data_IF_098216550629
#
_entry.id   IF_098216550629
#
_cell.length_a   1.000
_cell.length_b   1.000
_cell.length_c   1.000
_cell.angle_alpha   90.00
_cell.angle_beta   90.00
_cell.angle_gamma   90.00
#
_symmetry.space_group_name_H-M   'P 1'
#
loop_
_entity.id
_entity.type
_entity.pdbx_description
1 polymer ?
#
# COMPACT_ATOMS: atom_id res chain seq x y z
N UNK A 1 -5.42 33.12 -39.43
CA UNK A 1 -5.89 31.63 -39.03
C UNK A 1 -4.82 30.96 -37.96
N UNK A 2 -4.87 31.25 -36.98
CA UNK A 2 -3.76 31.04 -35.94
C UNK A 2 -4.53 29.37 -35.80
N UNK A 3 -3.26 28.54 -36.05
CA UNK A 3 -3.45 27.10 -35.32
C UNK A 3 -3.64 26.98 -33.41
N UNK A 4 -4.32 26.44 -33.02
CA UNK A 4 -4.33 26.63 -31.41
C UNK A 4 -3.29 25.03 -31.58
N UNK A 5 -1.69 24.36 -31.25
CA UNK A 5 -1.31 23.30 -31.24
C UNK A 5 -1.85 22.32 -29.55
N UNK A 6 -2.67 22.12 -29.53
CA UNK A 6 -2.99 21.51 -28.20
C UNK A 6 -1.80 20.61 -28.08
N UNK A 7 -1.31 21.10 -26.78
CA UNK A 7 -0.18 20.21 -26.32
C UNK A 7 -0.90 19.06 -25.30
N UNK A 8 -0.46 17.86 -25.99
CA UNK A 8 -0.76 16.79 -25.48
C UNK A 8 0.11 16.66 -24.04
N UNK A 9 -0.26 16.93 -23.02
CA UNK A 9 1.45 16.45 -21.86
C UNK A 9 0.68 15.02 -21.45
N UNK A 10 1.53 13.83 -21.92
CA UNK A 10 1.06 12.71 -21.69
C UNK A 10 2.12 12.81 -20.21
N UNK A 11 1.08 12.51 -19.34
CA UNK A 11 1.40 12.39 -17.45
C UNK A 11 2.04 11.06 -17.15
N UNK A 12 3.01 10.72 -18.14
CA UNK A 12 4.24 9.60 -17.91
C UNK A 12 4.16 9.59 -16.28
N UNK A 13 3.27 8.93 -16.12
CA UNK A 13 2.94 8.45 -14.33
C UNK A 13 4.08 8.52 -13.78
N UNK A 14 5.41 9.27 -12.96
CA UNK A 14 6.54 8.32 -12.20
C UNK A 14 5.71 7.77 -11.04
N UNK A 15 4.83 7.49 -11.00
CA UNK A 15 3.31 6.68 -9.89
C UNK A 15 3.38 5.44 -10.42
N UNK A 16 3.43 4.99 -11.69
CA UNK A 16 3.70 3.62 -12.31
C UNK A 16 5.35 3.21 -11.59
N UNK A 17 5.91 3.92 -12.41
CA UNK A 17 7.49 3.48 -11.89
C UNK A 17 7.96 3.83 -10.59
N UNK A 18 7.44 4.27 -9.35
CA UNK A 18 7.64 4.34 -7.93
C UNK A 18 6.81 3.11 -7.69
N UNK A 19 5.46 2.66 -7.79
CA UNK A 19 4.92 1.14 -7.64
C UNK A 19 5.31 -0.20 -7.64
N UNK A 20 5.98 0.03 -9.21
CA UNK A 20 6.68 -1.24 -9.81
C UNK A 20 7.78 -1.30 -9.39
N UNK A 21 8.76 -0.03 -8.88
CA UNK A 21 10.02 -0.68 -8.72
C UNK A 21 9.64 -0.69 -7.00
N UNK A 22 8.74 -0.45 -6.24
CA UNK A 22 8.31 -0.55 -4.78
C UNK A 22 8.23 -2.42 -5.03
N UNK A 23 7.51 -2.85 -5.36
CA UNK A 23 7.23 -3.85 -5.92
C UNK A 23 7.97 -5.37 -6.12
N UNK A 24 8.93 -4.37 -7.16
CA UNK A 24 10.35 -5.32 -7.61
C UNK A 24 11.26 -5.39 -6.26
N UNK A 25 11.69 -4.09 -5.93
CA UNK A 25 12.79 -4.12 -4.56
C UNK A 25 12.03 -4.99 -3.65
N UNK A 26 10.67 -5.13 -3.34
CA UNK A 26 10.47 -5.97 -2.78
C UNK A 26 10.93 -7.49 -2.97
N UNK A 27 10.16 -7.78 -4.11
CA UNK A 27 10.86 -9.47 -4.73
C UNK A 27 12.35 -9.52 -4.60
N UNK A 28 12.78 -8.73 -4.78
CA UNK A 28 14.62 -8.91 -4.96
C UNK A 28 14.88 -8.72 -3.30
N UNK A 29 14.00 -8.61 -2.31
CA UNK A 29 14.79 -8.44 -1.03
C UNK A 29 14.07 -10.00 -0.69
N UNK A 30 13.14 -10.13 -0.90
CA UNK A 30 12.66 -11.58 -0.43
C UNK A 30 13.23 -12.61 -0.70
N UNK A 31 13.51 -12.72 -2.34
CA UNK A 31 14.30 -13.56 -3.37
C UNK A 31 15.69 -13.45 -2.73
N UNK A 32 16.41 -12.21 -2.36
CA UNK A 32 17.93 -12.62 -1.88
C UNK A 32 17.79 -13.18 0.04
N UNK A 33 16.59 -12.81 0.93
CA UNK A 33 16.61 -13.72 1.71
C UNK A 33 16.46 -14.63 1.58
N UNK A 34 15.61 -15.08 0.62
CA UNK A 34 15.15 -17.06 0.17
C UNK A 34 16.78 -17.39 -0.45
N UNK A 35 17.39 -16.71 -1.09
CA UNK A 35 18.59 -17.29 -1.72
C UNK A 35 19.85 -18.14 -0.54
N UNK A 36 19.88 -16.93 0.28
CA UNK A 36 20.83 -16.90 1.14
C UNK A 36 20.56 -18.14 2.38
N UNK A 37 18.72 -18.62 2.62
CA UNK A 37 18.43 -19.84 3.38
C UNK A 37 18.76 -21.02 2.68
N UNK A 38 18.67 -20.86 1.33
CA UNK A 38 18.90 -22.10 0.51
C UNK A 38 20.37 -22.64 0.73
N UNK A 39 21.24 -21.63 0.69
CA UNK A 39 22.58 -21.98 0.49
C UNK A 39 22.81 -22.46 2.49
N UNK A 40 22.47 -21.47 3.04
CA UNK A 40 22.76 -22.40 4.54
C UNK A 40 22.03 -23.46 4.62
N UNK A 41 20.68 -23.72 4.14
CA UNK A 41 20.26 -25.02 3.98
C UNK A 41 21.11 -26.35 3.24
N UNK A 42 21.85 -25.63 2.39
CA UNK A 42 22.52 -26.38 1.72
C UNK A 42 24.00 -26.68 2.51
N UNK A 43 24.37 -26.25 3.29
CA UNK A 43 25.66 -26.12 3.89
C UNK A 43 25.20 -26.63 5.23
N UNK A 44 24.03 -26.84 5.49
CA UNK A 44 23.99 -27.72 6.58
C UNK A 44 23.52 -28.79 6.02
N UNK A 45 23.49 -29.60 4.91
CA UNK A 45 23.79 -31.15 4.69
C UNK A 45 24.94 -31.93 4.50
N UNK A 46 26.12 -31.14 4.37
CA UNK A 46 27.38 -31.21 4.76
C UNK A 46 27.85 -30.77 6.03
N UNK A 47 27.41 -30.91 6.47
CA UNK A 47 27.95 -30.21 8.53
C UNK A 47 26.78 -31.43 8.72
N UNK A 48 27.71 -32.90 9.32
CA UNK A 48 27.17 -33.30 10.28
C UNK A 48 27.18 -32.82 12.16
N UNK A 49 27.60 -31.61 12.44
CA UNK A 49 27.51 -31.64 13.84
C UNK A 49 25.74 -30.88 14.08
N UNK A 50 24.82 -31.76 14.55
CA UNK A 50 23.47 -31.66 15.21
C UNK A 50 23.51 -30.09 15.49
N UNK A 51 24.45 -29.09 16.30
CA UNK A 51 24.53 -27.92 17.31
C UNK A 51 24.62 -27.24 15.86
N UNK A 52 25.01 -27.03 15.04
CA UNK A 52 24.71 -26.13 13.91
C UNK A 52 23.69 -26.26 12.91
N UNK A 53 23.53 -27.55 12.55
CA UNK A 53 21.82 -27.72 12.49
C UNK A 53 20.69 -26.97 13.38
N UNK A 54 20.65 -27.28 14.25
CA UNK A 54 19.89 -26.84 15.47
C UNK A 54 19.88 -25.53 15.58
N UNK A 55 21.09 -24.24 15.25
CA UNK A 55 21.17 -23.34 15.55
C UNK A 55 20.46 -22.64 14.20
N UNK A 56 20.45 -23.01 12.93
CA UNK A 56 19.97 -23.33 11.78
C UNK A 56 18.33 -23.20 11.63
N UNK A 57 17.97 -24.07 12.27
CA UNK A 57 16.11 -24.30 12.35
C UNK A 57 15.91 -23.25 13.65
N UNK A 58 16.78 -22.95 14.72
CA UNK A 58 16.19 -21.77 15.35
C UNK A 58 16.12 -20.59 15.13
N UNK A 59 17.16 -20.24 13.84
CA UNK A 59 16.79 -18.81 13.18
C UNK A 59 15.74 -18.49 12.37
N UNK A 60 16.00 -20.33 11.40
CA UNK A 60 14.44 -19.73 10.42
C UNK A 60 13.26 -19.76 11.31
N UNK A 61 12.94 -20.25 12.00
CA UNK A 61 11.71 -20.18 13.22
C UNK A 61 11.39 -18.59 13.73
N UNK A 62 12.90 -18.14 14.18
CA UNK A 62 12.63 -16.72 13.97
C UNK A 62 11.87 -15.89 12.87
N UNK A 63 12.80 -16.16 12.01
CA UNK A 63 12.59 -15.22 10.66
C UNK A 63 10.93 -15.73 9.88
N UNK A 64 10.21 -17.02 10.23
CA UNK A 64 8.90 -16.97 10.11
C UNK A 64 8.63 -16.29 11.09
N UNK A 65 8.68 -16.67 12.70
CA UNK A 65 7.80 -16.08 13.39
C UNK A 65 7.85 -14.36 13.03
N UNK A 66 8.84 -13.37 12.68
CA UNK A 66 8.94 -12.15 12.41
C UNK A 66 8.24 -12.21 10.87
N UNK A 67 7.94 -12.77 9.83
CA UNK A 67 7.36 -12.85 9.08
C UNK A 67 5.86 -12.75 9.00
N UNK A 68 5.64 -13.83 9.91
CA UNK A 68 3.77 -14.05 10.43
C UNK A 68 3.47 -13.18 11.20
N UNK A 69 4.13 -12.18 12.21
CA UNK A 69 4.22 -10.82 12.96
C UNK A 69 4.13 -9.94 11.72
N UNK A 70 5.24 -9.46 10.64
CA UNK A 70 4.63 -8.52 9.83
C UNK A 70 3.29 -8.74 9.03
N UNK A 71 2.90 -10.30 8.61
CA UNK A 71 1.58 -10.09 8.03
C UNK A 71 0.81 -9.78 8.87
N UNK A 72 0.33 -10.57 10.00
CA UNK A 72 -0.05 -9.90 11.01
C UNK A 72 -0.48 -8.56 11.42
N UNK A 73 0.54 -7.89 11.37
CA UNK A 73 0.47 -6.31 11.47
C UNK A 73 -0.23 -5.76 10.47
N UNK A 74 -0.04 -6.27 9.32
CA UNK A 74 -0.25 -5.64 8.31
C UNK A 74 -1.65 -5.67 7.93
N UNK A 75 -2.83 -6.52 8.80
CA UNK A 75 -3.91 -7.04 8.63
C UNK A 75 -4.59 -6.08 9.62
N UNK A 76 -3.99 -6.03 10.84
CA UNK A 76 -4.46 -5.28 12.05
C UNK A 76 -4.35 -4.05 12.02
N UNK A 77 -3.21 -3.26 11.07
CA UNK A 77 -3.55 -1.97 11.18
C UNK A 77 -4.01 -1.41 9.95
N UNK A 78 -4.87 -2.18 8.82
CA UNK A 78 -5.97 -2.09 8.44
C UNK A 78 -7.34 -1.90 9.39
N UNK A 79 -7.43 -2.71 10.39
CA UNK A 79 -8.73 -2.58 11.05
C UNK A 79 -8.53 -1.19 12.37
N UNK A 80 -7.11 -1.23 12.64
CA UNK A 80 -7.07 0.26 13.91
C UNK A 80 -6.39 1.37 13.07
N UNK A 81 -5.91 0.77 12.08
CA UNK A 81 -4.94 2.21 10.94
C UNK A 81 -5.92 3.43 11.13
N UNK A 82 -7.56 3.52 11.39
CA UNK A 82 -8.13 4.49 11.04
C UNK A 82 -8.03 5.73 12.37
N UNK A 83 -7.78 4.57 13.53
CA UNK A 83 -7.28 5.51 14.41
C UNK A 83 -6.58 6.44 14.91
N UNK A 84 -5.16 5.45 14.37
CA UNK A 84 -3.84 6.65 14.50
C UNK A 84 -3.45 7.57 13.46
N UNK A 85 -4.03 7.03 11.78
CA UNK A 85 -4.16 7.47 10.51
C UNK A 85 -4.51 8.79 11.05
N UNK A 86 -6.13 8.65 11.01
CA UNK A 86 -6.71 9.93 10.66
C UNK A 86 -6.02 11.58 11.48
N UNK A 87 -6.61 11.24 12.66
CA UNK A 87 -5.93 12.68 13.41
C UNK A 87 -4.58 13.14 12.93
N UNK A 88 -3.27 11.95 12.13
CA UNK A 88 -2.81 12.54 11.55
C UNK A 88 -3.13 13.36 10.16
N UNK A 89 -3.61 13.05 9.67
CA UNK A 89 -4.48 12.87 8.37
C UNK A 89 -5.41 14.45 8.21
N UNK A 90 -6.16 14.69 9.20
CA UNK A 90 -7.06 15.83 9.82
C UNK A 90 -5.97 16.95 10.04
N UNK A 91 -4.20 17.10 11.12
CA UNK A 91 -3.51 17.75 10.79
C UNK A 91 -3.06 18.37 9.35
N UNK A 92 -2.63 17.51 8.59
CA UNK A 92 -2.68 17.94 7.19
C UNK A 92 -3.60 18.73 6.40
N UNK A 93 -4.86 17.70 6.41
CA UNK A 93 -6.25 18.82 6.01
C UNK A 93 -5.79 20.70 6.59
N UNK A 94 -5.64 20.31 7.99
CA UNK A 94 -5.76 21.92 8.42
C UNK A 94 -5.04 22.55 8.08
N UNK A 95 -3.44 22.20 8.24
CA UNK A 95 -2.53 23.32 7.55
C UNK A 95 -2.57 23.41 6.06
N UNK A 96 -3.26 22.72 5.34
CA UNK A 96 -3.55 22.72 3.95
C UNK A 96 -3.11 23.95 3.18
N UNK A 97 -3.77 24.65 3.57
CA UNK A 97 -3.86 26.65 3.49
C UNK A 97 -2.61 26.99 3.55
N UNK A 98 -1.79 26.60 4.58
CA UNK A 98 -0.85 27.38 5.48
C UNK A 98 0.91 26.92 4.75
N UNK A 99 0.97 25.64 4.85
CA UNK A 99 2.13 24.63 4.46
C UNK A 99 2.07 24.65 2.83
N UNK A 100 2.90 24.66 2.33
CA UNK A 100 3.03 24.33 0.57
C UNK A 100 3.46 22.95 0.52
N UNK A 101 4.26 22.61 1.44
CA UNK A 101 4.75 21.33 2.08
C UNK A 101 3.64 20.38 2.26
N UNK A 102 2.82 20.76 3.17
CA UNK A 102 1.54 19.93 3.50
C UNK A 102 0.46 19.67 2.82
N UNK A 103 0.54 20.68 1.32
CA UNK A 103 -0.41 20.79 0.40
C UNK A 103 -0.19 19.86 -0.77
N UNK A 104 1.57 19.64 -0.90
CA UNK A 104 2.23 18.72 -1.52
C UNK A 104 2.01 17.33 -1.53
N UNK A 105 1.90 17.04 -0.31
CA UNK A 105 1.90 15.75 0.35
C UNK A 105 -0.06 14.93 0.56
N UNK A 106 -0.63 16.40 0.38
CA UNK A 106 -1.96 15.85 0.38
C UNK A 106 -2.39 15.91 -0.66
N UNK A 107 -2.10 16.68 -2.18
CA UNK A 107 -2.74 16.47 -3.23
C UNK A 107 -2.17 15.17 -3.98
N UNK A 108 -0.83 14.80 -3.48
CA UNK A 108 -0.53 13.61 -4.05
C UNK A 108 -1.34 11.81 -3.65
N UNK A 109 -1.62 12.27 -1.97
CA UNK A 109 -2.08 11.42 -1.65
C UNK A 109 -3.77 11.05 -1.88
N UNK A 110 -4.09 12.43 -2.25
CA UNK A 110 -5.61 12.42 -2.98
C UNK A 110 -5.65 11.73 -3.95
N UNK A 111 -4.94 12.36 -5.06
CA UNK A 111 -4.73 12.24 -6.59
C UNK A 111 -4.24 10.31 -7.00
N UNK A 112 -3.36 10.05 -5.88
CA UNK A 112 -2.81 8.76 -6.03
C UNK A 112 -3.95 7.31 -5.25
N UNK A 113 -4.79 7.84 -4.74
CA UNK A 113 -5.43 7.04 -3.65
C UNK A 113 -6.89 7.30 -4.32
N UNK A 114 -7.30 8.06 -5.10
CA UNK A 114 -8.39 8.65 -5.49
C UNK A 114 -9.22 8.99 -3.97
N UNK A 115 -8.76 9.61 -3.02
CA UNK A 115 -9.77 9.87 -1.74
C UNK A 115 -9.56 11.46 -1.26
N UNK A 116 -10.43 12.18 -0.70
CA UNK A 116 -10.60 13.32 -0.28
C UNK A 116 -10.94 14.29 1.20
N UNK A 117 -9.67 14.27 1.77
CA UNK A 117 -9.68 14.54 3.11
C UNK A 117 -9.03 13.86 4.01
N UNK A 118 -9.97 13.29 5.16
CA UNK A 118 -9.68 12.51 6.10
C UNK A 118 -10.95 11.46 6.26
N UNK A 119 -12.35 11.88 6.15
CA UNK A 119 -12.89 11.43 5.96
C UNK A 119 -14.28 11.76 5.14
N UNK A 120 -13.94 12.89 4.38
CA UNK A 120 -14.43 13.53 3.41
C UNK A 120 -14.09 14.97 2.84
N UNK A 121 -14.63 15.40 1.78
CA UNK A 121 -14.37 16.88 1.30
C UNK A 121 -14.99 17.58 2.42
N UNK A 122 -15.77 16.91 3.39
CA UNK A 122 -16.16 18.10 4.70
C UNK A 122 -15.25 18.31 5.07
N UNK A 123 -14.10 17.77 5.36
CA UNK A 123 -12.92 18.16 6.26
C UNK A 123 -12.25 19.51 5.85
N UNK A 124 -12.27 19.78 4.59
CA UNK A 124 -11.95 21.58 4.17
C UNK A 124 -12.95 22.82 5.16
N UNK A 125 -13.98 22.24 5.27
CA UNK A 125 -14.91 23.53 6.02
C UNK A 125 -15.19 24.35 4.56
N UNK A 126 -14.49 26.09 5.33
CA UNK A 126 -14.87 27.07 4.64
C UNK A 126 -13.77 27.11 3.79
N UNK A 127 -12.83 26.35 3.50
CA UNK A 127 -11.90 26.34 2.17
C UNK A 127 -12.41 25.56 1.36
N UNK A 128 -11.83 26.40 0.05
CA UNK A 128 -12.09 25.84 -1.40
C UNK A 128 -11.20 24.53 -1.62
N UNK A 129 -11.97 23.40 -1.64
CA UNK A 129 -11.64 21.73 -1.96
C UNK A 129 -10.67 21.95 -2.89
N UNK A 130 -9.45 21.08 -2.48
CA UNK A 130 -8.81 21.35 -3.63
C UNK A 130 -8.48 20.09 -4.89
N UNK A 131 -8.31 21.12 -6.56
CA UNK A 131 -8.77 20.23 -7.42
C UNK A 131 -8.28 18.67 -7.47
N UNK A 132 -7.16 18.02 -6.49
CA UNK A 132 -6.79 16.50 -6.50
C UNK A 132 -8.39 16.26 -5.64
N UNK A 133 -8.67 16.71 -5.47
CA UNK A 133 -10.06 15.69 -4.67
C UNK A 133 -11.51 15.91 -5.69
N UNK A 134 -11.14 16.31 -7.26
CA UNK A 134 -11.87 15.98 -8.34
C UNK A 134 -11.24 14.90 -9.23
N UNK A 135 -12.18 14.20 -9.82
CA UNK A 135 -11.92 13.05 -10.96
C UNK A 135 -12.77 13.21 -11.66
N UNK A 136 -12.40 13.36 -13.43
CA UNK A 136 -13.78 13.86 -14.30
C UNK A 136 -14.97 14.62 -13.60
N UNK A 137 -14.42 15.80 -13.48
CA UNK A 137 -15.11 16.68 -13.22
C UNK A 137 -16.56 16.79 -11.66
N UNK A 138 -16.08 15.30 -11.17
CA UNK A 138 -16.95 14.47 -10.18
C UNK A 138 -16.14 14.67 -8.58
N UNK A 139 -16.74 15.03 -7.81
CA UNK A 139 -16.19 15.01 -6.71
C UNK A 139 -16.15 14.10 -5.58
N UNK A 140 -14.77 13.34 -5.38
CA UNK A 140 -14.75 12.25 -4.79
C UNK A 140 -15.07 12.72 -2.98
N UNK A 141 -16.48 11.89 -3.52
CA UNK A 141 -17.78 11.53 -2.17
C UNK A 141 -17.99 10.14 -2.13
N UNK A 142 -17.63 10.05 -0.82
CA UNK A 142 -18.05 8.88 0.29
C UNK A 142 -17.16 7.95 0.47
N UNK A 143 -16.33 8.10 1.77
CA UNK A 143 -15.34 7.24 2.23
C UNK A 143 -16.63 6.07 2.96
N UNK A 144 -16.76 5.28 2.00
CA UNK A 144 -17.00 3.71 2.36
C UNK A 144 -16.99 2.65 1.20
N UNK A 145 -15.86 2.59 0.36
CA UNK A 145 -16.04 1.10 -0.23
C UNK A 145 -14.16 0.76 -0.77
N UNK A 146 -13.93 -0.25 -0.32
CA UNK A 146 -12.10 -0.25 -0.83
C UNK A 146 -12.36 -1.28 -2.11
N UNK A 147 -11.39 -0.87 -3.03
CA UNK A 147 -11.64 -1.47 -4.23
C UNK A 147 -12.15 -1.19 -5.33
N UNK A 148 -11.90 -0.93 -6.46
CA UNK A 148 -12.85 -0.62 -7.38
C UNK A 148 -14.21 -1.80 -7.75
N UNK A 149 -15.45 -0.86 -7.56
CA UNK A 149 -16.44 -1.54 -7.91
C UNK A 149 -17.56 -0.48 -7.95
N UNK A 150 -17.78 -0.03 -9.60
CA UNK A 150 -19.08 0.67 -9.75
C UNK A 150 -19.86 -0.06 -9.10
N UNK A 151 -21.18 -0.43 -8.06
CA UNK A 151 -22.48 -0.58 -7.60
C UNK A 151 -22.91 -1.13 -8.50
N UNK A 152 -23.10 -2.22 -9.11
CA UNK A 152 -24.35 -3.08 -9.74
C UNK A 152 -24.45 -4.41 -8.94
N UNK A 153 -25.11 -4.83 -7.82
CA UNK A 153 -25.23 -5.97 -7.52
C UNK A 153 -24.01 -6.84 -7.01
N UNK A 154 -23.95 -7.19 -6.33
CA UNK A 154 -23.69 -8.30 -5.72
C UNK A 154 -22.78 -9.03 -4.66
N UNK A 155 -21.53 -8.65 -4.54
CA UNK A 155 -20.57 -9.79 -3.75
C UNK A 155 -20.24 -9.00 -2.64
N UNK A 156 -19.62 -10.16 -1.79
CA UNK A 156 -19.65 -9.59 -0.09
C UNK A 156 -18.40 -9.42 0.45
N UNK A 157 -17.35 -8.54 0.51
CA UNK A 157 -15.89 -8.38 0.45
C UNK A 157 -15.12 -9.31 1.84
N UNK A 158 -14.59 -10.79 1.64
CA UNK A 158 -13.98 -11.67 2.48
C UNK A 158 -12.70 -11.17 2.53
N UNK A 159 -11.82 -11.70 3.91
CA UNK A 159 -10.36 -11.50 3.75
C UNK A 159 -9.41 -12.12 2.77
N UNK A 160 -8.70 -11.64 2.02
CA UNK A 160 -8.35 -11.64 0.84
C UNK A 160 -6.86 -12.68 0.81
N UNK A 161 -6.48 -12.70 2.41
CA UNK A 161 -4.75 -14.13 2.45
C UNK A 161 -5.39 -15.15 2.70
N UNK A 162 -6.51 -15.27 3.04
CA UNK A 162 -7.29 -16.77 3.20
C UNK A 162 -7.14 -17.68 1.87
N UNK A 163 -7.88 -17.12 1.15
CA UNK A 163 -8.21 -17.52 -0.12
C UNK A 163 -6.32 -17.61 -1.15
N UNK A 164 -5.94 -17.25 -1.07
CA UNK A 164 -4.78 -17.62 -2.02
C UNK A 164 -4.05 -18.76 -1.49
N UNK A 165 -4.02 -18.54 -0.29
CA UNK A 165 -3.65 -20.26 0.83
C UNK A 165 -4.35 -21.28 0.21
N UNK A 166 -5.67 -20.96 0.26
CA UNK A 166 -6.37 -22.23 0.23
C UNK A 166 -6.32 -22.78 -1.53
N UNK A 167 -6.08 -21.94 -2.25
CA UNK A 167 -5.70 -21.98 -4.14
C UNK A 167 -4.89 -23.20 -4.06
N UNK A 168 -3.97 -22.72 -3.65
CA UNK A 168 -2.34 -23.13 -3.24
C UNK A 168 -2.78 -24.87 -2.86
N UNK A 169 -3.23 -25.20 -2.33
CA UNK A 169 -3.58 -26.07 -1.15
C UNK A 169 -4.45 -26.81 -1.93
N UNK A 170 -4.92 -27.32 -3.06
CA UNK A 170 -5.92 -27.57 -3.70
C UNK A 170 -5.65 -28.38 -5.15
N UNK A 171 -3.98 -28.03 -5.53
CA UNK A 171 -3.54 -28.39 -6.55
C UNK A 171 -2.74 -29.68 -6.42
#
# INVERSE_FOLDING_TARGET
MGGVGIYYQPRYSKVDDYRLNGLLIGFTVIGCVLFVTAVFGMISAFVTNVCILLLYVIVLILVIIAQAVCGFVATAYRSNGENHIIPSIRKYVTNYNTDPEYRQIMDNIQTDYGCCGAYGPTDYKDTRIPESCYKDGTLLQLARAPHRQVVNQGENPGPIMFESFRAALND
#
